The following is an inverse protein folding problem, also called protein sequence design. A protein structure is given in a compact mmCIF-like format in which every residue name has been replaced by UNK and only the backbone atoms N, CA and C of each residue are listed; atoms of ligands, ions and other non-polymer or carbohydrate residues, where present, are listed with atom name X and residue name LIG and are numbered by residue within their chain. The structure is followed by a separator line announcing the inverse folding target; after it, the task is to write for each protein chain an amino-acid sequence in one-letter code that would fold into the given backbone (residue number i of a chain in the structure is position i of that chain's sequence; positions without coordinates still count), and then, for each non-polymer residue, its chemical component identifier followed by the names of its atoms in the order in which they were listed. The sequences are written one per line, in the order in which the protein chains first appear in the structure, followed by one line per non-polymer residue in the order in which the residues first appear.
data_IF_621698688516
#
_entry.id   IF_621698688516
#
_cell.length_a   1.000
_cell.length_b   1.000
_cell.length_c   1.000
_cell.angle_alpha   90.00
_cell.angle_beta   90.00
_cell.angle_gamma   90.00
#
_symmetry.space_group_name_H-M   'P 1'
#
loop_
_entity.id
_entity.type
_entity.pdbx_description
1 polymer ?
#
# COMPACT_ATOMS: atom_id res chain seq x y z
N UNK A 1 -10.40 16.04 -16.86
CA UNK A 1 -11.48 14.38 -16.51
C UNK A 1 -11.60 15.11 -15.50
N UNK A 2 -13.23 14.83 -15.07
CA UNK A 2 -14.01 14.69 -13.95
C UNK A 2 -13.17 14.22 -13.02
N UNK A 3 -13.48 14.16 -11.36
CA UNK A 3 -12.81 13.05 -10.58
C UNK A 3 -13.76 11.65 -10.76
N UNK A 4 -15.46 12.26 -11.08
CA UNK A 4 -16.50 10.75 -11.27
C UNK A 4 -15.83 10.32 -12.42
N UNK A 5 -15.11 10.81 -13.60
CA UNK A 5 -14.30 10.13 -14.53
C UNK A 5 -13.27 9.49 -14.48
N UNK A 6 -12.80 9.79 -13.56
CA UNK A 6 -11.45 9.35 -12.96
C UNK A 6 -12.05 8.34 -12.06
N UNK A 7 -12.69 7.99 -11.14
CA UNK A 7 -13.52 6.66 -10.61
C UNK A 7 -13.67 6.18 -11.42
N UNK A 8 -14.51 6.45 -12.31
CA UNK A 8 -15.21 4.97 -13.37
C UNK A 8 -14.48 4.18 -14.03
N UNK A 9 -13.65 4.83 -14.59
CA UNK A 9 -12.04 4.00 -15.32
C UNK A 9 -11.32 3.60 -14.33
N UNK A 10 -11.05 3.89 -12.96
CA UNK A 10 -10.79 2.78 -12.20
C UNK A 10 -11.37 2.35 -11.50
N UNK A 11 -12.46 2.25 -11.46
CA UNK A 11 -13.68 0.95 -10.99
C UNK A 11 -13.59 -0.03 -12.30
N UNK A 12 -13.24 0.18 -13.68
CA UNK A 12 -12.94 -0.76 -14.81
C UNK A 12 -11.78 -1.18 -14.53
N UNK A 13 -10.48 -1.02 -13.87
CA UNK A 13 -9.79 -1.59 -13.12
C UNK A 13 -9.74 -2.49 -12.22
N UNK A 14 -10.78 -2.56 -11.58
CA UNK A 14 -10.84 -3.20 -10.39
C UNK A 14 -10.98 -2.23 -9.30
N UNK A 15 -11.03 -1.14 -9.27
CA UNK A 15 -10.23 -0.09 -8.04
C UNK A 15 -11.90 0.38 -7.93
N UNK A 16 -12.61 0.10 -7.27
CA UNK A 16 -13.67 0.50 -7.19
C UNK A 16 -13.44 1.18 -5.62
N UNK A 17 -14.27 2.38 -5.36
CA UNK A 17 -14.94 3.32 -4.01
C UNK A 17 -15.34 1.82 -3.00
N UNK A 18 -15.10 1.08 -2.08
CA UNK A 18 -15.87 0.11 -0.90
C UNK A 18 -17.37 1.02 -0.51
N UNK A 19 -17.81 0.07 0.02
CA UNK A 19 -19.31 0.19 0.34
C UNK A 19 -19.42 0.94 1.49
N UNK A 20 -20.29 2.49 1.18
CA UNK A 20 -20.24 3.20 2.25
C UNK A 20 -19.06 4.49 1.99
N UNK A 21 -18.32 4.69 0.83
CA UNK A 21 -17.53 5.54 0.67
C UNK A 21 -18.61 6.14 -0.93
N UNK A 22 -17.94 7.38 -0.73
CA UNK A 22 -18.98 8.43 -1.83
C UNK A 22 -17.48 9.73 -2.16
N UNK A 23 -17.82 10.30 -3.25
CA UNK A 23 -17.15 11.00 -3.81
C UNK A 23 -16.76 12.27 -2.39
N UNK A 24 -17.65 12.58 -2.06
CA UNK A 24 -17.38 13.25 -0.67
C UNK A 24 -16.70 13.08 0.03
N UNK A 25 -16.62 11.92 0.60
CA UNK A 25 -15.02 11.20 1.49
C UNK A 25 -14.00 11.61 0.56
N UNK A 26 -14.03 11.99 -0.56
CA UNK A 26 -12.35 12.08 -1.62
C UNK A 26 -12.10 13.19 -1.10
N UNK A 27 -13.54 14.51 -1.52
CA UNK A 27 -13.79 15.81 -1.09
C UNK A 27 -12.60 16.31 0.34
N UNK A 28 -13.13 15.60 1.36
CA UNK A 28 -12.27 15.71 2.61
C UNK A 28 -10.48 16.13 2.43
N UNK A 29 -9.74 15.53 1.60
CA UNK A 29 -8.56 15.20 1.26
C UNK A 29 -7.99 16.47 0.54
N UNK A 30 -8.54 16.82 -0.58
CA UNK A 30 -8.64 17.44 -1.25
C UNK A 30 -9.67 17.85 -2.34
N UNK A 31 -9.53 19.82 -2.88
CA UNK A 31 -10.41 20.34 -3.44
C UNK A 31 -10.83 19.39 -4.92
N UNK A 32 -11.95 19.86 -5.65
CA UNK A 32 -12.46 18.96 -6.63
C UNK A 32 -11.00 19.84 -7.83
N UNK A 33 -11.05 20.91 -8.00
CA UNK A 33 -9.74 21.17 -8.63
C UNK A 33 -8.86 20.79 -8.73
N UNK A 34 -8.58 20.38 -7.43
CA UNK A 34 -6.75 19.07 -7.54
C UNK A 34 -6.85 18.19 -7.96
N UNK A 35 -7.94 17.51 -8.17
CA UNK A 35 -8.12 16.37 -8.74
C UNK A 35 -8.33 16.42 -9.84
N UNK A 36 -9.05 17.37 -10.84
CA UNK A 36 -9.31 17.29 -12.07
C UNK A 36 -7.95 17.84 -12.71
N UNK A 37 -7.02 19.13 -11.91
CA UNK A 37 -5.79 19.88 -12.63
C UNK A 37 -4.76 18.75 -12.80
N UNK A 38 -4.69 17.93 -12.62
CA UNK A 38 -4.04 16.72 -12.72
C UNK A 38 -4.45 14.85 -11.86
N UNK A 39 -5.41 14.68 -13.51
CA UNK A 39 -6.22 13.83 -13.15
C UNK A 39 -5.03 12.36 -12.91
N UNK A 40 -5.46 11.30 -11.77
CA UNK A 40 -5.10 9.99 -11.64
C UNK A 40 -3.60 10.43 -10.47
N UNK A 41 -3.47 11.83 -10.27
CA UNK A 41 -2.24 11.99 -9.45
C UNK A 41 -3.29 11.68 -7.73
N UNK A 42 -3.80 13.07 -7.65
CA UNK A 42 -4.53 12.95 -6.35
C UNK A 42 -5.25 11.77 -6.22
N UNK A 43 -6.28 11.68 -6.91
CA UNK A 43 -7.03 9.88 -6.65
C UNK A 43 -6.39 8.56 -6.24
N UNK A 44 -5.66 8.70 -6.89
CA UNK A 44 -4.71 7.27 -6.92
C UNK A 44 -4.14 7.27 -5.15
N UNK A 45 -4.06 8.05 -4.52
CA UNK A 45 -2.83 8.64 -3.15
C UNK A 45 -4.61 8.19 -2.36
N UNK A 46 -5.35 9.21 -2.60
CA UNK A 46 -6.64 8.98 -1.45
C UNK A 46 -7.24 7.41 -1.56
N UNK A 47 -7.19 7.14 -3.34
CA UNK A 47 -7.70 5.43 -3.15
C UNK A 47 -7.22 4.50 -2.44
N UNK A 48 -6.05 4.69 -1.83
CA UNK A 48 -5.26 4.10 -1.10
C UNK A 48 -5.71 4.33 0.62
N UNK A 49 -6.01 5.56 1.12
CA UNK A 49 -5.89 6.14 2.44
C UNK A 49 -7.37 5.37 3.34
N UNK A 50 -7.84 6.10 4.26
CA UNK A 50 -8.88 6.08 4.74
C UNK A 50 -9.79 7.00 4.77
N UNK A 51 -11.14 7.21 4.87
CA UNK A 51 -12.17 8.66 4.60
C UNK A 51 -11.60 9.27 5.72
N UNK A 52 -11.41 10.56 6.09
CA UNK A 52 -10.79 11.77 6.72
C UNK A 52 -12.24 11.87 7.26
N UNK A 53 -13.08 11.01 7.27
CA UNK A 53 -14.96 11.77 8.38
C UNK A 53 -15.21 10.33 9.04
N UNK A 54 -16.39 10.71 9.93
CA UNK A 54 -17.32 9.63 10.46
C UNK A 54 -17.91 9.18 9.58
N UNK A 55 -17.95 7.49 9.89
CA UNK A 55 -17.68 6.89 10.52
C UNK A 55 -16.00 6.71 10.36
N UNK A 56 -14.92 6.66 10.99
CA UNK A 56 -13.38 6.37 10.80
C UNK A 56 -13.42 4.94 10.91
N UNK A 57 -11.99 4.67 10.18
CA UNK A 57 -11.33 3.26 9.84
C UNK A 57 -12.06 3.17 8.04
N UNK A 58 -12.63 3.50 7.79
CA UNK A 58 -13.46 3.05 6.42
C UNK A 58 -12.23 3.62 5.37
N UNK A 59 -11.38 2.21 4.88
CA UNK A 59 -10.81 2.37 3.60
C UNK A 59 -11.31 2.91 2.29
N UNK A 60 -11.02 3.77 1.79
CA UNK A 60 -11.41 4.52 0.83
C UNK A 60 -11.59 2.97 -0.97
N UNK A 61 -10.78 2.58 -0.83
CA UNK A 61 -10.91 1.38 -1.78
C UNK A 61 -9.63 -0.29 -0.89
N UNK A 62 -10.53 -0.94 -0.56
CA UNK A 62 -9.59 -2.09 0.10
C UNK A 62 -8.66 -2.83 -1.20
N UNK A 63 -8.67 -2.54 -2.62
CA UNK A 63 -7.90 -3.16 -3.42
C UNK A 63 -6.64 -1.83 -3.25
N UNK A 64 -6.65 -0.79 -3.02
CA UNK A 64 -5.12 -0.06 -2.79
C UNK A 64 -5.25 0.17 -1.43
N UNK A 65 -3.70 0.39 -1.08
CA UNK A 65 -3.13 0.53 0.10
C UNK A 65 -1.69 1.87 0.25
N UNK A 66 -2.43 2.97 0.61
CA UNK A 66 -0.92 4.14 1.09
C UNK A 66 -0.30 3.23 2.36
N UNK A 67 0.64 2.11 1.77
CA UNK A 67 1.44 2.25 2.85
C UNK A 67 2.68 2.52 3.59
N UNK A 68 2.82 3.52 4.15
CA UNK A 68 3.24 4.16 5.02
C UNK A 68 4.49 2.77 5.89
N UNK A 69 5.71 3.08 5.39
CA UNK A 69 6.66 1.93 6.30
C UNK A 69 6.93 2.62 7.57
N UNK A 70 6.73 3.81 7.94
CA UNK A 70 6.97 3.73 9.22
C UNK A 70 5.97 3.57 10.21
N UNK A 71 5.36 2.37 10.38
CA UNK A 71 4.81 1.48 10.92
C UNK A 71 4.41 0.60 11.89
N UNK A 72 5.76 0.62 12.57
CA UNK A 72 6.31 -0.50 13.37
C UNK A 72 6.05 -0.56 14.59
N UNK A 73 5.53 -0.45 15.48
CA UNK A 73 5.49 0.51 16.94
C UNK A 73 5.12 -1.07 17.94
N UNK A 74 4.51 -2.08 17.50
CA UNK A 74 4.09 -3.14 18.54
C UNK A 74 4.28 -4.12 17.85
N UNK A 75 4.66 -5.73 18.64
CA UNK A 75 3.68 -7.07 18.41
C UNK A 75 2.14 -6.58 17.97
N UNK A 76 2.41 -7.64 16.38
CA UNK A 76 0.93 -7.12 15.96
C UNK A 76 1.00 -6.10 14.38
N UNK A 77 2.09 -5.71 14.18
CA UNK A 77 2.19 -4.92 13.39
C UNK A 77 2.40 -5.37 11.92
N UNK A 78 3.23 -6.49 11.81
CA UNK A 78 3.64 -7.43 10.60
C UNK A 78 2.29 -7.94 10.66
N UNK A 79 1.73 -8.80 11.13
CA UNK A 79 0.45 -9.34 10.82
C UNK A 79 -0.78 -8.67 10.37
N UNK A 80 -0.79 -7.41 10.63
CA UNK A 80 -1.63 -6.08 10.08
C UNK A 80 -0.99 -5.58 8.65
N UNK A 81 0.08 -5.62 8.16
CA UNK A 81 0.60 -6.12 7.17
C UNK A 81 0.45 -6.60 6.28
N UNK A 82 0.60 -8.11 6.88
CA UNK A 82 0.28 -9.43 5.71
C UNK A 82 -0.84 -8.92 5.52
N UNK A 83 -1.91 -9.17 6.40
CA UNK A 83 -3.33 -8.87 5.87
C UNK A 83 -3.78 -7.44 5.20
N UNK A 84 -3.24 -6.65 5.21
CA UNK A 84 -3.72 -5.37 4.27
C UNK A 84 -3.19 -6.13 3.04
N UNK A 85 -1.92 -6.71 2.87
CA UNK A 85 -1.58 -7.28 1.30
C UNK A 85 -2.01 -8.38 0.95
N UNK A 86 -3.18 -9.08 1.85
CA UNK A 86 -3.77 -10.34 1.15
C UNK A 86 -5.24 -9.43 0.75
N UNK A 87 -5.51 -8.16 1.44
CA UNK A 87 -6.77 -7.31 1.19
C UNK A 87 -6.43 -6.56 -0.15
N UNK A 88 -5.38 -6.19 -0.27
CA UNK A 88 -5.24 -5.58 -1.37
C UNK A 88 -5.27 -6.63 -2.62
N UNK A 89 -4.71 -7.60 -2.57
CA UNK A 89 -4.52 -8.68 -3.43
C UNK A 89 -5.93 -9.37 -3.60
N UNK A 90 -7.35 -8.70 -3.14
CA UNK A 90 -8.74 -9.59 -3.18
C UNK A 90 -8.82 -10.48 -2.57
N UNK A 91 -7.73 -11.15 -1.77
CA UNK A 91 -7.38 -12.51 -1.35
C UNK A 91 -7.65 -12.62 0.60
N UNK A 92 -8.93 -11.75 1.07
CA UNK A 92 -8.52 -11.99 2.67
C UNK A 92 -8.41 -12.83 3.20
N UNK A 93 -7.68 -13.61 4.14
CA UNK A 93 -7.57 -14.85 4.75
C UNK A 93 -6.27 -15.98 3.95
N UNK A 94 -6.25 -15.43 2.81
CA UNK A 94 -4.82 -16.27 1.91
C UNK A 94 -3.79 -16.73 2.59
N UNK A 95 -3.37 -15.68 3.62
CA UNK A 95 -1.81 -16.45 4.57
C UNK A 95 -2.94 -16.44 6.15
N UNK A 96 -2.65 -17.31 6.98
CA UNK A 96 -3.43 -17.78 7.95
C UNK A 96 -2.16 -17.96 8.64
N UNK A 97 -3.12 -18.42 10.23
CA UNK A 97 -1.52 -18.52 11.15
C UNK A 97 -0.45 -17.45 11.31
N UNK A 98 -0.90 -16.21 11.26
CA UNK A 98 -0.19 -15.06 10.84
C UNK A 98 0.48 -14.83 12.38
N UNK A 99 1.53 -14.51 12.75
CA UNK A 99 2.04 -14.46 14.00
C UNK A 99 3.27 -13.55 13.45
N UNK A 100 3.74 -12.88 14.56
CA UNK A 100 5.05 -11.63 14.77
C UNK A 100 5.26 -11.68 16.37
N UNK A 101 6.31 -11.31 16.53
CA UNK A 101 7.13 -11.35 17.38
C UNK A 101 8.30 -9.75 17.14
N UNK A 102 7.95 -8.78 18.01
CA UNK A 102 9.07 -7.20 17.78
C UNK A 102 9.96 -7.61 19.35
N UNK A 103 10.92 -7.31 19.63
CA UNK A 103 11.44 -6.68 20.81
C UNK A 103 12.45 -6.07 20.53
N UNK A 104 12.45 -4.25 20.73
CA UNK A 104 13.16 -3.67 20.65
C UNK A 104 14.40 -3.05 21.23
N UNK A 105 14.35 -3.29 22.44
CA UNK A 105 15.50 -3.83 23.54
C UNK A 105 16.53 -4.67 23.27
N UNK A 106 16.41 -6.07 22.50
CA UNK A 106 17.28 -6.69 22.26
C UNK A 106 17.36 -6.62 20.82
N UNK A 107 16.50 -6.06 19.89
CA UNK A 107 16.56 -6.06 18.47
C UNK A 107 16.30 -7.05 17.44
N UNK A 108 15.07 -7.82 18.32
CA UNK A 108 15.29 -9.16 17.83
C UNK A 108 13.81 -9.29 17.22
N UNK A 109 13.56 -9.40 15.46
CA UNK A 109 12.23 -9.76 15.24
C UNK A 109 11.51 -11.05 14.32
N UNK A 110 10.73 -11.71 14.64
CA UNK A 110 10.12 -12.19 13.57
C UNK A 110 8.57 -12.31 12.88
N UNK A 111 8.55 -12.96 11.89
CA UNK A 111 6.96 -13.04 11.23
C UNK A 111 6.90 -14.50 10.64
N UNK A 112 5.51 -15.40 11.38
CA UNK A 112 5.67 -16.12 10.90
C UNK A 112 4.32 -16.21 10.38
N UNK A 113 3.32 -16.81 9.12
CA UNK A 113 2.61 -17.18 8.66
C UNK A 113 2.61 -18.63 7.82
N UNK A 114 1.20 -19.36 7.39
CA UNK A 114 0.29 -20.28 6.28
C UNK A 114 0.27 -19.75 4.96
N UNK A 115 0.77 -20.39 3.82
CA UNK A 115 0.32 -19.74 2.45
C UNK A 115 0.20 -21.14 1.86
N UNK A 116 -1.23 -21.18 0.85
CA UNK A 116 -0.79 -22.23 0.43
C UNK A 116 -0.70 -23.79 1.15
N UNK A 117 -0.81 -23.93 2.26
CA UNK A 117 -0.65 -25.06 2.86
C UNK A 117 1.05 -25.45 3.48
N UNK A 118 1.54 -24.27 3.43
CA UNK A 118 3.58 -23.79 3.55
C UNK A 118 3.40 -22.93 4.74
N UNK A 119 4.30 -23.45 6.15
CA UNK A 119 4.51 -22.48 6.73
C UNK A 119 5.81 -21.63 6.11
N UNK A 120 5.66 -19.90 6.52
CA UNK A 120 6.57 -19.04 6.18
C UNK A 120 7.40 -19.00 7.49
N UNK A 121 8.43 -18.81 7.21
CA UNK A 121 9.20 -18.38 8.55
C UNK A 121 10.06 -17.24 8.50
N UNK A 122 10.46 -16.07 9.15
CA UNK A 122 11.60 -14.50 8.26
C UNK A 122 11.94 -14.44 9.50
N UNK A 123 13.00 -13.71 9.56
CA UNK A 123 13.92 -12.94 10.65
C UNK A 123 13.45 -11.61 9.66
N UNK A 124 13.18 -10.70 10.95
CA UNK A 124 13.00 -9.35 10.28
C UNK A 124 14.25 -8.55 11.00
N UNK A 125 14.67 -7.87 9.81
CA UNK A 125 15.49 -6.77 10.17
C UNK A 125 14.58 -5.61 11.29
N UNK A 126 15.08 -5.43 12.43
CA UNK A 126 14.53 -4.09 13.30
C UNK A 126 15.44 -2.97 12.76
N UNK A 127 14.58 -1.65 12.33
CA UNK A 127 15.12 -0.32 11.78
C UNK A 127 14.28 0.95 12.78
N UNK A 128 14.34 0.91 13.68
CA UNK A 128 13.18 1.97 15.01
C UNK A 128 11.83 1.76 14.27
N UNK A 129 11.03 2.67 13.91
CA UNK A 129 9.97 2.34 13.40
C UNK A 129 9.19 1.79 11.87
N UNK A 130 10.31 1.56 11.49
CA UNK A 130 10.24 1.24 9.64
C UNK A 130 10.19 0.00 9.62
N UNK A 131 9.40 -0.64 8.69
CA UNK A 131 8.60 -2.10 8.25
C UNK A 131 10.37 -2.98 7.22
N UNK A 132 10.93 -3.92 7.56
CA UNK A 132 11.49 -4.42 6.84
C UNK A 132 11.21 -5.02 5.61
N UNK A 133 11.64 -4.08 4.73
CA UNK A 133 11.30 -3.60 3.17
C UNK A 133 11.72 -5.48 2.41
N UNK A 134 12.62 -6.59 2.92
CA UNK A 134 13.08 -7.78 2.38
C UNK A 134 11.49 -8.43 2.99
N UNK A 135 11.80 -8.55 4.02
CA UNK A 135 10.38 -9.18 4.76
C UNK A 135 9.29 -9.03 3.72
N UNK A 136 8.73 -7.70 3.85
CA UNK A 136 7.44 -7.21 3.32
C UNK A 136 7.26 -7.54 1.52
N UNK A 137 8.54 -7.38 1.14
CA UNK A 137 8.77 -7.77 -0.65
C UNK A 137 8.72 -9.37 -0.65
N UNK A 138 9.09 -10.45 0.50
CA UNK A 138 8.78 -11.85 0.48
C UNK A 138 7.49 -12.15 0.95
N UNK A 139 6.76 -11.65 1.69
CA UNK A 139 4.89 -11.53 1.58
C UNK A 139 4.40 -11.26 0.11
N UNK A 140 4.69 -10.04 -0.18
CA UNK A 140 4.35 -9.74 -1.48
C UNK A 140 4.11 -11.02 -2.71
N UNK A 141 6.05 -11.56 -2.79
CA UNK A 141 5.84 -12.36 -3.84
C UNK A 141 5.50 -13.55 -3.27
N UNK A 142 4.83 -14.09 -1.94
CA UNK A 142 4.59 -15.28 -1.86
C UNK A 142 2.44 -15.17 -2.17
N UNK A 143 2.30 -13.69 -2.16
CA UNK A 143 1.16 -13.92 -2.56
C UNK A 143 0.85 -13.49 -4.43
N UNK A 144 1.78 -13.41 -4.76
CA UNK A 144 1.71 -12.77 -6.35
C UNK A 144 1.07 -13.88 -6.95
N UNK A 145 0.05 -14.29 -7.73
CA UNK A 145 0.06 -15.63 -8.11
C UNK A 145 -0.86 -15.55 -9.76
N UNK A 146 -1.31 -16.07 -10.30
CA UNK A 146 -2.02 -15.97 -11.54
C UNK A 146 -2.02 -14.87 -12.47
N UNK A 147 -0.74 -14.22 -12.50
CA UNK A 147 0.04 -13.24 -13.26
C UNK A 147 -0.19 -11.59 -13.02
N UNK A 148 -0.98 -11.75 -11.80
CA UNK A 148 -0.90 -11.03 -10.84
C UNK A 148 -0.17 -10.38 -10.02
N UNK A 149 0.16 -8.87 -9.68
CA UNK A 149 1.81 -8.75 -8.71
C UNK A 149 1.44 -7.12 -8.20
N UNK A 150 2.33 -7.29 -7.67
CA UNK A 150 2.07 -5.79 -6.90
C UNK A 150 2.98 -4.46 -7.39
N UNK A 151 2.22 -3.79 -7.54
CA UNK A 151 2.74 -2.66 -7.84
C UNK A 151 2.48 -1.56 -7.14
N UNK A 152 3.63 -0.12 -6.76
CA UNK A 152 3.60 0.84 -6.23
C UNK A 152 3.45 1.92 -6.86
N UNK A 153 2.86 3.54 -6.32
CA UNK A 153 3.23 4.92 -7.01
C UNK A 153 3.58 5.39 -6.04
N UNK A 154 4.83 5.80 -5.74
CA UNK A 154 5.75 6.68 -4.59
C UNK A 154 5.22 8.24 -4.65
N UNK A 155 4.39 8.52 -3.59
CA UNK A 155 4.04 10.02 -3.21
C UNK A 155 4.93 10.51 -2.24
N UNK A 156 6.10 10.21 -2.08
CA UNK A 156 7.23 11.06 -1.10
C UNK A 156 7.31 10.86 0.16
N UNK A 157 6.27 9.82 0.93
CA UNK A 157 6.43 10.31 1.81
C UNK A 157 5.91 8.50 2.30
N UNK A 158 5.19 7.96 1.29
CA UNK A 158 4.60 6.49 1.57
C UNK A 158 4.72 5.62 0.26
N UNK A 159 3.93 4.93 0.16
CA UNK A 159 3.83 4.06 -1.37
C UNK A 159 2.65 3.76 -1.51
N UNK A 160 1.97 4.15 -2.21
CA UNK A 160 0.48 3.77 -3.08
C UNK A 160 0.44 2.60 -3.60
N UNK A 161 0.28 0.84 -2.55
CA UNK A 161 0.27 -0.21 -3.24
C UNK A 161 -0.83 -0.76 -4.14
N UNK A 162 -0.99 -1.40 -5.09
CA UNK A 162 -1.69 -1.88 -6.08
C UNK A 162 -1.80 -4.10 -6.39
N UNK A 163 -2.57 -4.61 -6.50
CA UNK A 163 -1.73 -5.93 -7.07
C UNK A 163 -2.64 -6.17 -8.66
N UNK A 164 -2.22 -6.12 -9.67
CA UNK A 164 -2.82 -5.89 -10.55
C UNK A 164 -2.03 -6.68 -11.95
N UNK A 165 -3.10 -7.24 -12.79
CA UNK A 165 -2.15 -8.09 -13.68
C UNK A 165 -1.55 -7.07 -15.11
N UNK A 166 -0.59 -7.43 -15.81
CA UNK A 166 0.05 -6.69 -16.53
C UNK A 166 -0.79 -5.73 -17.35
N UNK A 167 -2.41 -5.85 -18.05
CA UNK A 167 -3.22 -5.82 -18.36
C UNK A 167 -3.46 -3.92 -17.63
N UNK A 168 -4.12 -4.27 -16.58
CA UNK A 168 -4.96 -3.15 -15.56
C UNK A 168 -3.65 -2.46 -15.10
N UNK A 169 -2.07 -3.11 -14.77
CA UNK A 169 -0.64 -2.47 -14.64
C UNK A 169 -0.73 -1.32 -15.72
N UNK A 170 -0.51 -1.99 -17.08
CA UNK A 170 -0.05 -1.01 -18.21
C UNK A 170 -1.09 0.06 -18.74
N UNK A 171 -2.63 0.02 -18.34
CA UNK A 171 -3.40 0.86 -18.73
C UNK A 171 -3.81 2.18 -17.28
N UNK A 172 -3.24 1.57 -15.81
CA UNK A 172 -2.85 2.42 -15.01
C UNK A 172 -1.52 2.79 -15.00
N UNK A 173 -0.44 3.06 -15.30
CA UNK A 173 0.68 3.60 -15.34
C UNK A 173 0.24 4.23 -16.80
N UNK A 174 -0.38 4.10 -18.03
CA UNK A 174 -0.49 5.04 -18.57
C UNK A 174 -1.03 6.08 -18.15
N UNK A 175 -2.41 5.80 -17.07
CA UNK A 175 -3.07 6.97 -16.83
C UNK A 175 -2.66 7.88 -15.65
N UNK A 176 -1.74 7.23 -14.82
CA UNK A 176 -0.78 8.03 -14.09
C UNK A 176 0.83 8.48 -14.48
N UNK A 177 0.82 9.26 -15.72
CA UNK A 177 2.02 9.33 -16.78
C UNK A 177 3.36 8.71 -16.16
N UNK A 178 2.98 7.06 -16.34
CA UNK A 178 4.13 6.42 -16.47
C UNK A 178 4.88 6.13 -14.97
N UNK A 179 4.12 6.63 -13.61
CA UNK A 179 4.70 6.75 -12.40
C UNK A 179 4.56 5.14 -11.45
N UNK A 180 4.05 4.40 -12.01
CA UNK A 180 3.73 2.71 -11.39
C UNK A 180 5.31 2.11 -11.50
N UNK A 181 5.48 1.55 -10.94
CA UNK A 181 6.53 0.25 -10.66
C UNK A 181 6.02 -0.75 -9.97
N UNK A 182 7.25 -2.12 -10.18
CA UNK A 182 6.82 -2.88 -9.29
C UNK A 182 7.03 -2.56 -8.33
N UNK A 183 6.70 -3.19 -7.15
CA UNK A 183 6.76 -3.10 -5.78
C UNK A 183 8.31 -3.89 -5.58
N UNK A 184 9.02 -4.51 -6.20
CA UNK A 184 10.01 -5.63 -5.72
C UNK A 184 11.60 -4.97 -5.78
N UNK A 185 12.82 -5.70 -5.10
CA UNK A 185 13.26 -5.40 -3.91
C UNK A 185 14.33 -4.41 -3.89
N UNK A 186 14.80 -3.45 -4.70
CA UNK A 186 15.26 -2.49 -4.99
C UNK A 186 15.44 -1.55 -4.31
N UNK A 187 14.41 -1.14 -3.06
CA UNK A 187 14.25 -0.36 -1.85
C UNK A 187 15.72 0.10 -0.49
N UNK A 188 16.96 -0.95 -0.71
CA UNK A 188 17.73 -0.88 0.34
C UNK A 188 18.41 0.79 0.10
N UNK A 189 18.40 1.50 -1.74
CA UNK A 189 19.44 2.53 -1.32
C UNK A 189 19.09 3.50 -1.78
N UNK A 190 17.70 3.88 -2.68
CA UNK A 190 16.84 4.88 -3.04
C UNK A 190 16.27 5.34 -1.83
N UNK A 191 15.23 4.55 -1.02
CA UNK A 191 14.84 5.40 0.01
C UNK A 191 15.29 5.68 0.96
N UNK A 192 16.22 5.14 1.81
CA UNK A 192 17.15 4.75 2.84
C UNK A 192 18.03 6.45 2.37
N UNK A 193 17.81 6.89 1.25
CA UNK A 193 18.48 7.80 0.71
C UNK A 193 17.55 9.33 1.22
N UNK A 194 16.47 8.79 0.70
CA UNK A 194 15.37 9.84 0.54
C UNK A 194 14.51 10.34 1.78
N UNK A 195 14.36 9.65 2.48
CA UNK A 195 14.13 9.53 3.70
C UNK A 195 14.53 9.77 5.19
N UNK A 196 16.17 9.76 5.19
CA UNK A 196 17.27 9.82 5.75
C UNK A 196 17.77 11.85 5.76
N UNK A 197 17.25 12.18 4.72
CA UNK A 197 17.12 13.55 5.02
C UNK A 197 16.27 14.31 5.88
N UNK A 198 16.91 15.34 6.68
CA UNK A 198 16.64 16.03 7.49
C UNK A 198 15.35 17.01 6.69
N UNK A 199 14.01 16.76 6.97
CA UNK A 199 13.44 17.34 6.18
C UNK A 199 13.46 19.18 6.61
N UNK A 200 14.34 19.58 6.14
CA UNK A 200 14.51 21.01 6.63
C UNK A 200 13.92 21.89 5.39
N UNK A 201 12.79 21.65 6.26
CA UNK A 201 11.38 22.90 5.69
C UNK A 201 11.88 24.18 6.56
N UNK A 202 12.82 24.72 6.02
CA UNK A 202 12.82 26.17 6.30
C UNK A 202 12.90 27.04 5.67
N UNK A 203 11.87 28.04 5.51
CA UNK A 203 11.46 29.38 5.13
C UNK A 203 11.66 29.63 3.22
#
# INVERSE_FOLDING_TARGET
MTLEEQLERLSHLGLELNDGVSVEDLLESFDRESYERAPFDCVLFVLGSEAEREPWGRPICSRVWDFDCECIENPGDYVRIVDRLCEVAGMPGLCSEVEDSIDFDSNEAWLKYTIDGKQRYWNVEVDSDWADPVTVSRVMTDIERDGYRFFCKDNGQAMVLFYLDAVAASELNELSRNSLRPALPKWHESLRNLFRLPLDFHR
#
